data_IF_351677649845
#
_entry.id   IF_351677649845
#
_cell.length_a   1.000
_cell.length_b   1.000
_cell.length_c   1.000
_cell.angle_alpha   90.00
_cell.angle_beta   90.00
_cell.angle_gamma   90.00
#
_symmetry.space_group_name_H-M   'P 1'
#
loop_
_entity.id
_entity.type
_entity.pdbx_description
1 polymer ?
#
# COMPACT_ATOMS: atom_id res chain seq x y z
N UNK A 1 -6.23 16.30 7.42
CA UNK A 1 -6.23 17.14 7.22
C UNK A 1 -6.51 17.52 5.80
N UNK A 2 -6.66 18.91 5.96
CA UNK A 2 -7.88 19.52 4.41
C UNK A 2 -6.51 18.57 3.44
N UNK A 3 -7.91 17.99 2.39
CA UNK A 3 -7.36 17.37 0.66
C UNK A 3 -6.47 18.44 -0.17
N UNK A 4 -6.69 19.79 0.25
CA UNK A 4 -5.36 20.49 -0.11
C UNK A 4 -4.08 20.55 0.33
N UNK A 5 -4.06 19.98 1.62
CA UNK A 5 -2.25 20.11 1.84
C UNK A 5 -1.60 18.79 1.30
N UNK A 6 -2.72 17.71 1.08
CA UNK A 6 -2.22 16.30 0.93
C UNK A 6 -2.10 16.74 -0.64
N UNK A 7 -2.69 17.48 -1.46
CA UNK A 7 -2.60 18.08 -3.08
C UNK A 7 -1.53 18.61 -3.15
N UNK A 8 -1.17 19.56 -2.71
CA UNK A 8 0.16 20.17 -2.24
C UNK A 8 1.81 19.68 -2.00
N UNK A 9 1.37 18.97 -0.88
CA UNK A 9 2.24 17.55 -0.69
C UNK A 9 2.84 16.45 -1.76
N UNK A 10 1.90 15.69 -2.59
CA UNK A 10 1.83 15.38 -3.36
C UNK A 10 2.99 16.12 -4.33
N UNK A 11 2.56 17.09 -5.15
CA UNK A 11 2.95 17.91 -6.17
C UNK A 11 4.51 18.51 -5.58
N UNK A 12 4.43 18.66 -4.98
CA UNK A 12 5.62 19.34 -4.20
C UNK A 12 6.54 18.02 -3.84
N UNK A 13 6.71 16.67 -3.48
CA UNK A 13 7.39 15.83 -3.16
C UNK A 13 7.58 15.43 -4.86
N UNK A 14 6.87 15.15 -5.56
CA UNK A 14 7.26 14.74 -7.14
C UNK A 14 7.67 15.52 -7.54
N UNK A 15 7.90 16.49 -7.50
CA UNK A 15 8.76 18.22 -8.10
C UNK A 15 9.76 17.92 -7.77
N UNK A 16 10.22 17.64 -6.48
CA UNK A 16 11.40 17.57 -6.31
C UNK A 16 11.95 16.22 -6.42
N UNK A 17 11.51 15.20 -6.33
CA UNK A 17 11.94 13.77 -7.35
C UNK A 17 12.30 13.48 -8.68
N UNK A 18 11.59 14.68 -9.16
CA UNK A 18 11.30 14.99 -10.61
C UNK A 18 12.88 15.71 -10.79
N UNK A 19 13.51 16.85 -9.81
CA UNK A 19 15.11 17.12 -9.96
C UNK A 19 15.82 16.52 -9.75
N UNK A 20 15.69 15.57 -8.54
CA UNK A 20 16.95 15.09 -7.77
C UNK A 20 17.12 13.81 -8.96
N UNK A 21 16.08 12.77 -9.42
CA UNK A 21 16.69 11.95 -10.44
C UNK A 21 17.20 12.67 -11.63
N UNK A 22 16.60 13.61 -12.27
CA UNK A 22 17.09 14.48 -13.05
C UNK A 22 18.76 15.11 -13.01
N UNK A 23 18.87 15.50 -11.89
CA UNK A 23 20.60 16.65 -11.48
C UNK A 23 21.10 15.43 -10.28
N UNK A 24 20.59 14.57 -10.09
CA UNK A 24 21.57 13.33 -9.38
C UNK A 24 21.63 12.03 -9.44
N UNK A 25 20.59 11.93 -10.56
CA UNK A 25 20.95 10.41 -10.63
C UNK A 25 21.07 10.20 -12.18
N UNK A 26 20.48 11.44 -13.20
CA UNK A 26 21.18 11.94 -14.45
C UNK A 26 19.93 11.05 -15.52
N UNK A 27 18.63 10.86 -14.99
CA UNK A 27 17.80 10.09 -16.01
C UNK A 27 17.20 11.13 -17.25
N UNK A 28 17.14 10.42 -18.69
CA UNK A 28 17.01 10.93 -19.36
C UNK A 28 14.74 11.54 -18.66
N UNK A 29 14.59 12.31 -19.16
CA UNK A 29 13.10 13.39 -19.10
C UNK A 29 11.94 12.15 -18.78
N UNK A 30 11.63 11.46 -19.83
CA UNK A 30 10.71 10.34 -19.46
C UNK A 30 10.93 9.53 -18.44
N UNK A 31 11.72 8.99 -18.19
CA UNK A 31 12.32 8.24 -17.06
C UNK A 31 12.31 8.97 -15.42
N UNK A 32 12.91 9.69 -15.47
CA UNK A 32 12.81 11.24 -14.06
C UNK A 32 11.35 11.05 -13.95
N UNK A 33 10.25 11.61 -14.84
CA UNK A 33 9.46 12.40 -14.76
C UNK A 33 8.20 11.04 -14.02
N UNK A 34 8.29 9.53 -14.74
CA UNK A 34 7.57 8.24 -14.69
C UNK A 34 8.07 7.47 -13.44
N UNK A 35 9.54 7.87 -12.72
CA UNK A 35 9.97 7.37 -11.65
C UNK A 35 9.74 8.31 -10.60
N UNK A 36 9.21 9.35 -10.49
CA UNK A 36 9.18 10.85 -9.50
C UNK A 36 7.55 10.69 -9.18
N UNK A 37 6.57 10.46 -10.40
CA UNK A 37 5.23 10.66 -10.57
C UNK A 37 4.74 9.33 -9.33
N UNK A 38 3.90 9.45 -8.67
CA UNK A 38 3.12 8.73 -7.94
C UNK A 38 1.97 8.00 -8.49
N UNK A 39 1.75 6.57 -8.94
CA UNK A 39 1.22 5.53 -9.30
C UNK A 39 1.11 4.31 -9.54
N UNK A 40 0.36 3.70 -10.79
CA UNK A 40 0.55 1.93 -10.27
C UNK A 40 2.13 1.62 -11.15
N UNK A 41 2.77 0.75 -10.91
CA UNK A 41 3.72 0.79 -11.00
C UNK A 41 3.75 -0.24 -12.48
N UNK A 42 3.14 -0.94 -13.10
CA UNK A 42 2.97 -1.42 -14.44
C UNK A 42 2.29 -0.11 -15.25
N UNK A 43 1.41 0.72 -14.90
CA UNK A 43 1.20 1.90 -15.47
C UNK A 43 2.24 3.01 -15.88
N UNK A 44 3.06 3.29 -14.93
CA UNK A 44 4.48 4.10 -15.11
C UNK A 44 5.13 3.72 -15.89
N UNK A 45 5.62 2.16 -15.95
CA UNK A 45 6.97 1.92 -16.36
C UNK A 45 5.92 1.73 -17.74
N UNK A 46 5.01 1.44 -18.56
CA UNK A 46 4.61 1.38 -20.05
C UNK A 46 4.80 2.61 -20.58
N UNK A 47 4.03 3.57 -19.65
CA UNK A 47 3.91 4.91 -20.31
C UNK A 47 5.22 5.39 -19.94
N UNK A 48 6.16 5.21 -19.23
CA UNK A 48 8.17 5.63 -19.88
C UNK A 48 8.51 4.54 -20.91
N UNK A 49 8.11 3.58 -21.35
CA UNK A 49 8.77 2.95 -22.42
C UNK A 49 7.85 3.55 -23.52
N UNK A 50 6.72 3.93 -24.01
CA UNK A 50 6.15 4.88 -24.77
C UNK A 50 6.80 6.44 -25.01
N UNK A 51 7.02 6.70 -24.13
CA UNK A 51 7.89 7.90 -24.23
C UNK A 51 9.20 7.74 -24.28
N UNK A 52 10.09 6.62 -24.18
CA UNK A 52 11.31 7.01 -25.06
C UNK A 52 12.22 6.73 -23.57
N UNK A 53 11.37 6.44 -22.51
CA UNK A 53 11.90 6.08 -21.22
C UNK A 53 12.53 4.54 -20.69
N UNK A 54 13.41 4.79 -19.92
CA UNK A 54 13.98 3.32 -19.81
C UNK A 54 13.22 2.78 -18.59
N UNK A 55 12.21 1.66 -18.97
CA UNK A 55 11.33 0.91 -18.22
C UNK A 55 12.25 -0.03 -17.07
N UNK A 56 12.93 -0.23 -17.13
CA UNK A 56 13.78 -1.03 -16.04
C UNK A 56 13.91 -0.57 -14.46
N UNK A 57 15.11 1.12 -15.25
CA UNK A 57 14.96 2.18 -14.08
C UNK A 57 14.00 2.79 -13.31
N UNK A 58 12.71 2.87 -14.49
CA UNK A 58 11.54 3.13 -13.68
C UNK A 58 10.92 2.03 -12.56
N UNK A 59 10.94 0.70 -13.26
CA UNK A 59 10.14 -0.44 -12.12
C UNK A 59 10.99 -0.49 -11.10
N UNK A 60 12.70 -0.20 -11.35
CA UNK A 60 13.38 -0.49 -9.83
C UNK A 60 12.91 0.74 -8.84
N UNK A 61 13.04 1.71 -9.77
CA UNK A 61 12.72 2.91 -8.28
C UNK A 61 11.51 2.64 -7.96
N UNK A 62 10.39 2.14 -8.64
CA UNK A 62 8.92 1.99 -8.01
C UNK A 62 8.48 1.00 -6.70
N UNK A 63 9.44 -0.15 -7.54
CA UNK A 63 9.49 -1.25 -6.57
C UNK A 63 9.85 -0.95 -5.23
N UNK A 64 11.29 -0.11 -5.10
CA UNK A 64 12.33 0.50 -4.50
C UNK A 64 11.37 0.81 -3.51
N UNK A 65 10.39 1.48 -3.93
CA UNK A 65 9.73 2.75 -2.63
C UNK A 65 8.62 1.80 -2.07
N UNK A 66 8.23 0.36 -2.70
CA UNK A 66 7.28 -0.19 -2.18
C UNK A 66 8.18 -0.73 -0.73
N UNK A 67 9.14 -1.55 -1.12
CA UNK A 67 10.25 -2.01 -0.31
C UNK A 67 10.56 -1.41 0.86
N UNK A 68 10.80 -0.13 0.50
CA UNK A 68 11.34 0.80 1.53
C UNK A 68 10.25 1.47 2.70
N UNK A 69 9.08 1.77 1.66
CA UNK A 69 7.65 2.02 2.71
C UNK A 69 7.50 0.99 3.15
N UNK A 70 6.87 -0.71 2.99
CA UNK A 70 6.55 -1.80 3.81
C UNK A 70 7.75 -1.90 4.97
N UNK A 71 9.01 -1.54 5.01
CA UNK A 71 10.28 -2.07 5.72
C UNK A 71 10.04 -0.87 6.59
N UNK A 72 9.90 0.27 6.01
CA UNK A 72 9.77 1.86 7.01
C UNK A 72 8.80 2.17 7.84
N UNK A 73 7.85 1.52 7.55
CA UNK A 73 6.45 2.58 7.92
C UNK A 73 6.20 1.68 9.24
N UNK A 74 6.08 0.30 9.66
CA UNK A 74 6.28 -0.19 11.07
C UNK A 74 7.17 0.23 12.15
N UNK A 75 8.46 0.71 11.64
CA UNK A 75 9.23 1.73 12.64
C UNK A 75 9.06 2.86 12.94
N UNK A 76 8.51 3.52 11.71
CA UNK A 76 8.60 5.07 11.48
C UNK A 76 7.06 5.71 12.67
N UNK A 77 5.86 4.64 12.58
CA UNK A 77 4.62 5.18 12.96
C UNK A 77 4.93 5.04 14.49
N UNK A 78 5.11 4.03 14.87
CA UNK A 78 5.29 3.87 16.18
C UNK A 78 5.86 5.08 16.68
N UNK A 79 7.27 5.88 16.22
CA UNK A 79 7.80 6.05 16.84
C UNK A 79 7.65 8.01 16.60
N UNK A 80 6.79 8.22 15.93
CA UNK A 80 6.30 9.37 15.35
C UNK A 80 4.70 9.20 16.25
N UNK A 81 3.81 8.42 16.38
CA UNK A 81 2.77 8.54 17.05
C UNK A 81 2.08 8.29 18.69
N UNK A 82 3.75 8.01 18.83
CA UNK A 82 3.55 7.84 20.28
C UNK A 82 3.43 7.01 20.87
N UNK A 83 2.81 5.63 20.02
CA UNK A 83 1.73 4.33 20.62
C UNK A 83 1.60 3.69 18.80
N UNK A 84 1.84 1.94 19.41
CA UNK A 84 1.60 1.50 18.49
C UNK A 84 0.82 1.75 17.46
N UNK A 85 0.57 2.04 16.00
CA UNK A 85 -0.42 1.96 15.08
C UNK A 85 -1.87 1.10 15.32
N UNK A 86 -2.91 1.79 15.24
CA UNK A 86 -3.90 0.91 15.68
C UNK A 86 -4.45 -0.18 14.53
N UNK A 87 -3.51 -0.13 13.63
CA UNK A 87 -3.38 -1.07 12.31
C UNK A 87 -2.11 -2.06 12.11
N UNK A 88 -1.42 -1.94 13.32
CA UNK A 88 0.18 -2.42 13.32
C UNK A 88 0.11 -3.38 14.45
N UNK A 89 -1.23 -3.53 15.26
CA UNK A 89 -1.20 -4.68 15.88
C UNK A 89 -0.54 -6.19 15.34
N UNK A 90 0.53 -6.11 14.51
CA UNK A 90 0.57 -7.95 14.58
C UNK A 90 0.20 -8.95 16.36
N UNK A 91 -1.00 -8.80 16.38
CA UNK A 91 -1.83 -9.39 17.07
C UNK A 91 -1.27 -10.63 17.45
N UNK A 92 -0.40 -10.99 18.41
CA UNK A 92 0.23 -11.77 18.72
C UNK A 92 -0.88 -12.27 19.83
N UNK A 93 -1.78 -12.69 19.79
CA UNK A 93 -2.93 -12.98 20.45
C UNK A 93 -2.56 -14.51 21.09
N UNK A 94 -1.96 -14.74 21.80
CA UNK A 94 -1.83 -15.85 22.31
C UNK A 94 -2.60 -17.31 22.09
N UNK A 95 -2.03 -17.87 21.49
CA UNK A 95 -2.60 -19.33 20.88
C UNK A 95 -4.11 -19.76 22.35
N UNK A 96 -3.36 -19.70 23.65
CA UNK A 96 -4.25 -19.60 24.70
C UNK A 96 -5.65 -19.28 25.13
N UNK A 97 -5.45 -17.93 24.19
CA UNK A 97 -6.87 -16.74 24.52
C UNK A 97 -7.99 -17.16 22.91
N UNK A 98 -7.84 -18.12 22.46
CA UNK A 98 -8.24 -18.93 21.46
C UNK A 98 -9.55 -20.18 21.91
N UNK A 99 -10.87 -19.06 22.27
CA UNK A 99 -11.78 -20.43 22.49
C UNK A 99 -12.23 -21.23 21.17
N UNK A 100 -12.39 -22.63 21.03
CA UNK A 100 -12.66 -23.17 19.81
C UNK A 100 -13.83 -22.71 18.75
N UNK A 101 -14.51 -21.90 19.85
CA UNK A 101 -15.68 -20.81 19.32
C UNK A 101 -14.70 -20.07 18.56
N UNK A 102 -14.04 -19.37 18.71
CA UNK A 102 -13.35 -18.22 18.10
C UNK A 102 -13.04 -18.79 16.67
N UNK A 103 -12.39 -20.04 16.90
CA UNK A 103 -11.40 -20.85 14.69
C UNK A 103 -12.92 -21.03 14.61
N UNK A 104 -13.53 -21.30 14.65
CA UNK A 104 -15.17 -21.65 13.64
C UNK A 104 -15.90 -20.47 13.16
N UNK A 105 -15.73 -19.63 14.16
CA UNK A 105 -16.24 -17.81 13.51
C UNK A 105 -14.82 -17.38 12.50
N UNK A 106 -13.96 -17.70 12.49
CA UNK A 106 -12.85 -17.32 11.94
C UNK A 106 -12.92 -18.17 10.69
N UNK A 107 -12.71 -19.33 10.77
CA UNK A 107 -12.87 -20.17 9.59
C UNK A 107 -13.77 -19.83 8.85
N UNK A 108 -15.11 -19.88 9.49
CA UNK A 108 -15.87 -19.68 8.65
C UNK A 108 -16.46 -17.91 7.99
N UNK A 109 -16.03 -16.92 8.70
CA UNK A 109 -15.66 -15.77 7.58
C UNK A 109 -14.74 -16.01 6.93
N UNK A 110 -13.36 -16.50 7.11
CA UNK A 110 -12.22 -16.73 5.88
C UNK A 110 -13.18 -17.78 4.57
N UNK A 111 -13.87 -18.85 4.70
CA UNK A 111 -14.61 -19.58 3.78
C UNK A 111 -15.41 -18.64 3.05
N UNK A 112 -16.14 -17.49 3.82
CA UNK A 112 -17.72 -17.01 2.99
C UNK A 112 -17.02 -15.53 2.72
N UNK A 113 -15.63 -15.28 2.86
CA UNK A 113 -14.80 -13.88 2.37
C UNK A 113 -14.17 -14.59 1.23
N UNK A 114 -13.23 -15.64 0.95
CA UNK A 114 -12.56 -16.24 0.25
C UNK A 114 -13.65 -16.82 -0.91
N UNK A 115 -15.08 -16.75 -0.85
CA UNK A 115 -16.04 -17.64 -1.73
C UNK A 115 -16.91 -16.38 -2.37
N UNK A 116 -17.04 -15.52 -1.35
CA UNK A 116 -17.84 -13.85 -1.81
C UNK A 116 -16.60 -13.41 -2.75
N UNK A 117 -15.39 -13.03 -2.33
CA UNK A 117 -14.11 -12.36 -2.85
C UNK A 117 -14.12 -13.19 -4.41
N UNK A 118 -14.06 -14.09 -4.33
CA UNK A 118 -13.94 -15.02 -5.59
C UNK A 118 -15.18 -14.70 -6.60
N UNK A 119 -16.30 -14.86 -6.20
CA UNK A 119 -17.30 -14.29 -6.97
C UNK A 119 -17.80 -12.71 -7.60
N UNK A 120 -16.83 -11.78 -6.63
CA UNK A 120 -16.82 -10.25 -7.31
C UNK A 120 -15.68 -9.50 -7.70
N UNK A 121 -14.15 -10.25 -7.89
CA UNK A 121 -13.20 -10.35 -9.01
C UNK A 121 -13.25 -8.20 -8.46
N UNK A 122 -12.82 -8.21 -7.47
CA UNK A 122 -12.38 -6.59 -6.44
C UNK A 122 -10.70 -7.15 -5.82
N UNK A 123 -9.21 -6.40 -6.65
CA UNK A 123 -8.32 -6.96 -5.94
C UNK A 123 -7.90 -6.46 -4.73
N UNK A 124 -8.57 -6.18 -3.73
CA UNK A 124 -8.11 -5.90 -2.70
C UNK A 124 -8.92 -7.24 -1.68
N UNK A 125 -9.09 -8.12 -2.36
CA UNK A 125 -10.53 -9.70 -1.80
C UNK A 125 -9.61 -9.99 -0.29
N UNK A 126 -8.85 -9.96 0.08
CA UNK A 126 -8.47 -10.21 1.64
C UNK A 126 -8.95 -9.50 2.41
N UNK A 127 -8.66 -7.94 2.53
CA UNK A 127 -9.30 -7.31 3.45
C UNK A 127 -10.15 -6.89 3.57
N UNK A 128 -11.20 -6.53 1.98
CA UNK A 128 -12.25 -6.41 2.39
C UNK A 128 -13.85 -7.12 2.72
N UNK A 129 -13.47 -8.35 2.72
CA UNK A 129 -14.03 -10.13 3.04
C UNK A 129 -14.21 -9.56 4.69
N UNK A 130 -13.12 -9.66 5.49
CA UNK A 130 -13.54 -9.61 6.73
C UNK A 130 -13.71 -8.61 7.39
N UNK A 131 -13.26 -7.23 7.06
CA UNK A 131 -14.13 -5.92 7.13
C UNK A 131 -15.40 -6.06 7.27
N UNK A 132 -16.14 -6.53 6.48
CA UNK A 132 -17.23 -6.69 5.62
C UNK A 132 -18.29 -7.05 6.89
N UNK A 133 -17.71 -8.92 7.18
CA UNK A 133 -18.00 -9.79 7.92
C UNK A 133 -17.91 -9.08 9.39
N UNK A 134 -16.98 -8.61 9.44
CA UNK A 134 -16.79 -7.93 11.45
C UNK A 134 -17.97 -6.56 11.59
N UNK A 135 -17.92 -6.15 11.02
CA UNK A 135 -18.98 -4.86 10.66
C UNK A 135 -20.47 -5.27 10.67
N UNK A 136 -20.69 -6.85 9.69
CA UNK A 136 -21.95 -7.32 10.25
C UNK A 136 -21.82 -8.00 11.61
N UNK A 137 -20.87 -8.29 12.24
CA UNK A 137 -20.95 -8.69 13.02
C UNK A 137 -21.15 -8.35 14.45
N UNK A 138 -20.21 -6.47 14.62
CA UNK A 138 -20.60 -5.97 15.58
C UNK A 138 -21.08 -4.70 15.47
N UNK A 139 -22.37 -4.99 15.14
CA UNK A 139 -23.93 -3.81 15.31
C UNK A 139 -24.46 -4.58 16.38
N UNK A 140 -23.60 -4.39 17.34
CA UNK A 140 -24.39 -4.38 19.36
C UNK A 140 -23.76 -3.03 20.09
#
# INVERSE_FOLDING_TARGET
MPVGGLAVFIVAASALGYIYFRRVAGFDHPTAFFSAMPGGVVDMVTLGLERGGDEKKIALVQTTRIILVALSLPFLIPSVAGGAPHGTRVAFVPLASFCVKDVVWFSAAVLLGVVAGRLLRLPARYLLGPMSASAIMHWD
#
